data_IF_190278912162
#
_entry.id   IF_190278912162
#
_cell.length_a   1.000
_cell.length_b   1.000
_cell.length_c   1.000
_cell.angle_alpha   90.00
_cell.angle_beta   90.00
_cell.angle_gamma   90.00
#
_symmetry.space_group_name_H-M   'P 1'
#
loop_
_entity.id
_entity.type
_entity.pdbx_description
1 polymer ?
#
# COMPACT_ATOMS: atom_id res chain seq x y z
N UNK A 1 -4.74 1.39 -64.73
CA UNK A 1 -5.52 1.35 -63.79
C UNK A 1 -6.04 0.58 -62.63
N UNK A 2 -5.95 -1.05 -63.02
CA UNK A 2 -6.36 -1.77 -62.23
C UNK A 2 -4.79 -2.14 -61.54
N UNK A 3 -4.01 -1.65 -61.55
CA UNK A 3 -2.71 -1.47 -60.84
C UNK A 3 -2.73 -0.93 -59.13
N UNK A 4 -3.40 -0.13 -59.38
CA UNK A 4 -3.69 0.72 -58.13
C UNK A 4 -4.95 0.67 -57.14
N UNK A 5 -5.95 -0.41 -57.92
CA UNK A 5 -6.71 -1.30 -56.43
C UNK A 5 -6.02 -2.29 -55.98
N UNK A 6 -5.37 -3.04 -56.43
CA UNK A 6 -4.67 -3.56 -55.57
C UNK A 6 -3.86 -3.33 -54.49
N UNK A 7 -3.14 -2.16 -54.95
CA UNK A 7 -2.19 -1.61 -53.93
C UNK A 7 -2.90 -0.97 -52.81
N UNK A 8 -4.57 -0.41 -53.25
CA UNK A 8 -4.97 0.24 -52.44
C UNK A 8 -5.77 -1.20 -51.40
N UNK A 9 -5.94 -2.09 -51.82
CA UNK A 9 -6.58 -2.64 -51.56
C UNK A 9 -5.93 -3.96 -50.54
N UNK A 10 -4.47 -3.81 -50.47
CA UNK A 10 -3.37 -4.50 -49.92
C UNK A 10 -2.51 -3.32 -48.49
N UNK A 11 -3.05 -2.19 -48.79
CA UNK A 11 -2.64 -0.93 -47.71
C UNK A 11 -4.00 -0.82 -47.06
N UNK A 12 -4.85 -0.98 -47.28
CA UNK A 12 -6.33 -0.32 -46.38
C UNK A 12 -6.48 -1.39 -45.61
N UNK A 13 -6.15 -3.10 -45.29
CA UNK A 13 -6.02 -3.99 -44.06
C UNK A 13 -4.92 -3.46 -43.23
N UNK A 14 -3.32 -3.06 -43.67
CA UNK A 14 -2.75 -2.56 -43.03
C UNK A 14 -2.91 -1.88 -41.79
N UNK A 15 -3.34 -0.63 -42.09
CA UNK A 15 -3.61 0.86 -41.48
C UNK A 15 -4.58 0.50 -40.26
N UNK A 16 -5.55 -0.29 -40.63
CA UNK A 16 -6.78 -0.64 -39.33
C UNK A 16 -5.66 -1.64 -38.26
N UNK A 17 -4.87 -2.64 -38.99
CA UNK A 17 -4.15 -3.29 -38.07
C UNK A 17 -3.02 -2.85 -37.00
N UNK A 18 -2.03 -1.65 -37.89
CA UNK A 18 -1.48 -0.94 -36.80
C UNK A 18 -1.77 0.23 -36.25
N UNK A 19 -3.51 0.70 -36.62
CA UNK A 19 -3.84 1.73 -35.40
C UNK A 19 -4.34 0.87 -34.39
N UNK A 20 -5.13 -0.91 -34.29
CA UNK A 20 -5.51 -1.65 -32.95
C UNK A 20 -4.08 -1.75 -32.51
N UNK A 21 -2.85 -2.23 -33.01
CA UNK A 21 -1.64 -3.04 -32.52
C UNK A 21 -1.06 -1.27 -32.25
N UNK A 22 -1.23 -0.37 -32.12
CA UNK A 22 -1.29 0.87 -31.38
C UNK A 22 -2.16 1.41 -30.38
N UNK A 23 -3.38 0.94 -30.50
CA UNK A 23 -4.07 1.53 -29.44
C UNK A 23 -4.06 0.12 -28.15
N UNK A 24 -3.77 -0.93 -28.38
CA UNK A 24 -3.35 -2.04 -27.50
C UNK A 24 -2.36 -1.87 -26.72
N UNK A 25 -1.16 -1.63 -27.53
CA UNK A 25 -0.34 -1.54 -27.23
C UNK A 25 -0.23 -0.04 -25.72
N UNK A 26 -0.85 0.97 -25.94
CA UNK A 26 -1.15 2.53 -25.08
C UNK A 26 -2.08 1.81 -24.07
N UNK A 27 -2.96 0.87 -24.07
CA UNK A 27 -4.36 0.45 -23.19
C UNK A 27 -3.05 -0.25 -22.19
N UNK A 28 -2.29 -1.44 -22.87
CA UNK A 28 -1.46 -2.14 -21.93
C UNK A 28 -0.60 -1.26 -21.67
N UNK A 29 -0.06 -0.07 -21.49
CA UNK A 29 0.78 0.44 -21.20
C UNK A 29 0.36 1.40 -20.20
N UNK A 30 -0.78 2.13 -20.57
CA UNK A 30 -1.36 2.63 -19.01
C UNK A 30 -1.99 1.68 -18.16
N UNK A 31 -2.69 0.30 -18.42
CA UNK A 31 -2.82 -0.50 -17.35
C UNK A 31 -1.76 -1.27 -16.56
N UNK A 32 -0.21 -1.29 -17.14
CA UNK A 32 0.86 -1.56 -16.45
C UNK A 32 1.03 -0.01 -15.20
N UNK A 33 0.72 1.00 -15.77
CA UNK A 33 1.29 2.31 -14.77
C UNK A 33 0.34 1.82 -14.03
N UNK A 34 -1.03 1.88 -14.11
CA UNK A 34 -1.54 2.03 -13.13
C UNK A 34 -1.36 0.89 -12.06
N UNK A 35 -1.37 -0.48 -12.26
CA UNK A 35 -1.44 -1.65 -11.93
C UNK A 35 0.28 -1.19 -10.92
N UNK A 36 1.57 -0.33 -11.38
CA UNK A 36 2.36 -0.36 -10.74
C UNK A 36 2.22 0.62 -9.51
N UNK A 37 1.07 2.00 -9.82
CA UNK A 37 0.91 2.55 -8.54
C UNK A 37 0.29 2.19 -7.50
N UNK A 38 -0.79 1.34 -8.00
CA UNK A 38 -1.43 0.36 -7.12
C UNK A 38 -1.06 -0.40 -5.96
N UNK A 39 -0.04 -1.18 -6.33
CA UNK A 39 0.97 -1.67 -5.92
C UNK A 39 1.87 -0.99 -5.09
N UNK A 40 2.42 -0.21 -5.58
CA UNK A 40 2.87 1.17 -4.37
C UNK A 40 2.66 1.50 -3.45
N UNK A 41 0.69 1.79 -3.94
CA UNK A 41 0.00 2.40 -2.44
C UNK A 41 -0.02 0.93 -1.28
N UNK A 42 0.01 -0.03 -2.15
CA UNK A 42 -0.10 -1.58 -1.83
C UNK A 42 0.95 -1.49 -0.52
N UNK A 43 2.53 -1.33 -0.88
CA UNK A 43 3.33 -1.57 -0.35
C UNK A 43 3.68 -0.83 0.80
N UNK A 44 3.24 0.71 0.39
CA UNK A 44 3.11 1.49 1.43
C UNK A 44 2.13 1.79 2.51
N UNK A 45 1.15 1.09 2.56
CA UNK A 45 -0.07 1.63 3.57
C UNK A 45 0.13 -0.16 3.91
N UNK A 46 1.07 -1.30 3.71
CA UNK A 46 1.55 -2.57 4.71
C UNK A 46 2.86 -1.91 5.36
N UNK A 47 3.78 -0.96 4.85
CA UNK A 47 4.67 -0.68 6.01
C UNK A 47 4.18 0.54 6.76
N UNK A 48 3.16 0.67 6.36
CA UNK A 48 2.36 2.25 7.46
C UNK A 48 1.43 1.11 8.61
N UNK A 49 0.73 0.33 8.11
CA UNK A 49 0.14 -1.07 9.48
C UNK A 49 1.37 -1.46 9.75
N UNK A 50 2.36 -1.78 9.68
CA UNK A 50 3.74 -2.58 10.44
C UNK A 50 4.03 -1.44 11.23
N UNK A 51 4.51 0.30 10.85
CA UNK A 51 4.38 1.09 11.86
C UNK A 51 3.81 1.11 13.27
N UNK A 52 2.42 1.24 12.56
CA UNK A 52 1.73 1.39 13.30
C UNK A 52 1.38 0.33 14.76
N UNK A 53 0.99 -1.24 14.21
CA UNK A 53 1.39 -2.24 14.95
C UNK A 53 2.62 -2.45 16.25
N UNK A 54 3.43 -2.00 15.24
CA UNK A 54 5.17 -1.77 16.96
C UNK A 54 4.47 -0.41 17.53
N UNK A 55 3.83 0.44 17.17
CA UNK A 55 4.22 1.34 18.22
C UNK A 55 2.73 1.29 19.15
N UNK A 56 1.76 0.31 18.41
CA UNK A 56 0.79 -0.35 19.39
C UNK A 56 1.24 -1.37 20.20
N UNK A 57 2.27 -1.95 20.14
CA UNK A 57 2.84 -2.83 20.75
C UNK A 57 4.04 -2.14 22.08
N UNK A 58 4.67 -1.07 21.35
CA UNK A 58 5.20 -0.40 22.15
C UNK A 58 4.08 0.29 23.43
N UNK A 59 3.39 1.17 22.38
CA UNK A 59 2.18 1.45 23.89
C UNK A 59 1.79 0.54 24.35
N UNK A 60 2.05 -0.49 24.65
CA UNK A 60 0.87 -1.56 25.58
C UNK A 60 1.89 -1.96 26.32
N UNK A 61 3.18 -2.05 26.12
CA UNK A 61 4.05 -2.38 26.57
C UNK A 61 4.66 -1.01 28.11
N UNK A 62 4.40 0.25 27.45
CA UNK A 62 4.63 1.36 28.64
C UNK A 62 3.45 0.97 29.44
N UNK A 63 2.02 1.17 28.69
CA UNK A 63 0.92 0.81 29.88
C UNK A 63 1.38 0.03 30.68
N UNK A 64 1.11 -1.29 30.64
CA UNK A 64 2.05 -2.32 31.42
C UNK A 64 2.82 -1.72 32.50
N UNK A 65 3.67 -1.42 31.80
CA UNK A 65 4.83 -0.96 32.59
C UNK A 65 4.29 0.20 33.88
N UNK A 66 3.63 1.25 33.03
CA UNK A 66 3.07 1.91 33.81
C UNK A 66 2.11 1.50 35.02
N UNK A 67 1.66 0.43 34.95
CA UNK A 67 0.49 -0.01 35.31
C UNK A 67 1.11 -1.05 37.14
N UNK A 68 2.63 -1.76 36.23
CA UNK A 68 3.22 -2.33 37.51
C UNK A 68 3.90 -1.19 38.55
N UNK A 69 4.15 -0.04 38.13
CA UNK A 69 4.91 1.52 39.08
C UNK A 69 3.48 1.46 40.01
N UNK A 70 2.43 1.90 39.08
CA UNK A 70 1.57 2.24 40.13
C UNK A 70 0.78 1.14 40.97
N UNK A 71 0.68 -0.25 40.80
CA UNK A 71 0.57 -1.21 41.85
C UNK A 71 1.59 -1.40 42.76
N UNK A 72 3.35 -1.03 42.26
CA UNK A 72 4.19 -0.99 43.39
C UNK A 72 3.86 0.58 44.51
N UNK A 73 3.55 1.14 43.51
CA UNK A 73 3.56 2.69 44.24
C UNK A 73 2.73 2.08 45.23
N UNK A 74 1.14 2.33 45.11
CA UNK A 74 0.12 1.87 45.97
C UNK A 74 0.42 0.74 47.13
N UNK A 75 1.31 -0.22 46.94
CA UNK A 75 1.75 -0.91 48.37
C UNK A 75 2.68 -0.39 49.16
N UNK A 76 2.90 0.43 48.63
CA UNK A 76 4.43 1.27 49.04
C UNK A 76 3.54 2.32 50.33
N UNK A 77 2.41 3.29 49.17
CA UNK A 77 1.64 3.97 50.32
C UNK A 77 1.08 3.33 51.43
N UNK A 78 0.48 1.92 51.00
CA UNK A 78 -0.52 1.23 52.10
C UNK A 78 0.68 0.78 53.08
N UNK A 79 1.51 0.47 52.17
CA UNK A 79 2.97 0.22 54.07
C UNK A 79 2.90 1.19 54.92
N UNK A 80 3.24 2.71 53.90
CA UNK A 80 3.77 3.15 54.79
C UNK A 80 2.74 4.03 55.88
N UNK A 81 1.50 4.09 54.88
CA UNK A 81 0.00 4.56 55.99
C UNK A 81 -0.43 3.33 57.13
N UNK A 82 0.03 2.03 56.59
CA UNK A 82 -0.28 1.48 57.80
C UNK A 82 0.79 1.70 58.79
N UNK A 83 2.57 2.03 58.98
CA UNK A 83 3.27 2.23 59.97
C UNK A 83 2.84 3.54 60.31
N UNK A 84 2.54 4.36 59.79
CA UNK A 84 2.31 5.52 60.63
C UNK A 84 1.17 5.59 61.69
N UNK A 85 0.52 4.53 61.61
CA UNK A 85 -0.95 4.24 62.06
C UNK A 85 -0.17 3.69 63.52
#
# INVERSE_FOLDING_TARGET
MTLGRPLAAAAAPELPQALTAAIAAEIERAASQERGEIEGRLVQAQAEAAELAAAGEALEGERDGLAEQVAALTSERDTLAGKAE
#
